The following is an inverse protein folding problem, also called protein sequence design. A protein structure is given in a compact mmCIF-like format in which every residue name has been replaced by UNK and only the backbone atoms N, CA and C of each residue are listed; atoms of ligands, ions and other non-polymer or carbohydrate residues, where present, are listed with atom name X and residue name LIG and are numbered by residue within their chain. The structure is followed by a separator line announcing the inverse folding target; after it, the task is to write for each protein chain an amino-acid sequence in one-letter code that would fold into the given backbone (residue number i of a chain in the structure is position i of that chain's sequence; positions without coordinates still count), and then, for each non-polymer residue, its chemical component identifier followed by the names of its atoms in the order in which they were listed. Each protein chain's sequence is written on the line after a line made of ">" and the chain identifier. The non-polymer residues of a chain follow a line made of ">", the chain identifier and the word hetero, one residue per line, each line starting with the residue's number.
data_IF_516256254290
#
_entry.id   IF_516256254290
#
_cell.length_a   1.000
_cell.length_b   1.000
_cell.length_c   1.000
_cell.angle_alpha   90.00
_cell.angle_beta   90.00
_cell.angle_gamma   90.00
#
_symmetry.space_group_name_H-M   'P 1'
#
loop_
_entity.id
_entity.type
_entity.pdbx_description
1 polymer ?
#
# COMPACT_ATOMS: atom_id res chain seq x y z
N UNK A 1 36.94 57.29 8.28
CA UNK A 1 35.71 55.95 7.44
C UNK A 1 36.27 55.24 6.40
N UNK A 2 36.31 54.47 6.59
CA UNK A 2 37.34 53.03 5.40
C UNK A 2 35.69 52.30 4.91
N UNK A 3 35.20 52.16 4.27
CA UNK A 3 34.48 51.38 3.43
C UNK A 3 35.11 49.67 2.74
N UNK A 4 34.58 48.96 3.41
CA UNK A 4 34.88 47.87 3.59
C UNK A 4 33.99 47.23 2.24
N UNK A 5 34.69 46.67 0.60
CA UNK A 5 33.97 46.37 -0.06
C UNK A 5 33.76 44.75 -0.31
N UNK A 6 32.11 45.09 -0.72
CA UNK A 6 31.24 43.86 -0.75
C UNK A 6 31.20 42.51 -1.61
N UNK A 7 32.32 42.31 -1.48
CA UNK A 7 32.90 40.97 -2.22
C UNK A 7 33.18 40.00 -1.73
N UNK A 8 32.55 39.08 -0.91
CA UNK A 8 33.26 38.28 0.09
C UNK A 8 31.78 37.06 0.56
N UNK A 9 30.50 37.31 -0.20
CA UNK A 9 28.95 36.86 0.16
C UNK A 9 28.89 35.67 -0.93
N UNK A 10 29.88 35.92 -2.26
CA UNK A 10 28.79 35.28 -3.34
C UNK A 10 29.52 33.95 -3.53
N UNK A 11 31.18 33.21 -2.85
CA UNK A 11 31.11 31.80 -3.49
C UNK A 11 30.65 30.91 -2.19
N UNK A 12 30.39 31.29 -0.89
CA UNK A 12 30.04 30.53 -0.11
C UNK A 12 28.56 29.87 -0.43
N UNK A 13 27.80 30.42 -1.24
CA UNK A 13 26.15 29.77 -2.15
C UNK A 13 26.07 28.87 -2.97
N UNK A 14 27.96 28.98 -3.73
CA UNK A 14 27.77 28.48 -4.69
C UNK A 14 28.86 27.08 -4.38
N UNK A 15 29.17 26.69 -3.46
CA UNK A 15 29.86 26.14 -2.73
C UNK A 15 28.89 25.19 -1.74
N UNK A 16 27.72 25.47 -1.83
CA UNK A 16 26.75 24.61 -1.37
C UNK A 16 26.10 23.96 -2.25
N UNK A 17 25.38 24.49 -3.22
CA UNK A 17 24.88 23.82 -4.37
C UNK A 17 25.84 23.11 -4.96
N UNK A 18 27.03 22.90 -5.10
CA UNK A 18 28.02 22.00 -6.23
C UNK A 18 27.90 21.02 -5.03
N UNK A 19 28.20 21.12 -3.79
CA UNK A 19 27.83 19.83 -3.17
C UNK A 19 26.58 18.98 -3.22
N UNK A 20 25.69 19.66 -3.13
CA UNK A 20 24.34 19.27 -3.00
C UNK A 20 24.42 18.48 -4.69
N UNK A 21 24.83 19.11 -5.72
CA UNK A 21 24.73 18.26 -6.77
C UNK A 21 25.96 17.13 -6.85
N UNK A 22 27.54 17.28 -6.33
CA UNK A 22 28.09 15.74 -6.38
C UNK A 22 27.55 15.00 -5.41
N UNK A 23 26.46 14.94 -4.49
CA UNK A 23 26.06 13.87 -3.64
C UNK A 23 25.20 13.32 -4.65
N UNK A 24 24.18 14.15 -5.61
CA UNK A 24 23.55 13.62 -6.47
C UNK A 24 24.19 13.06 -7.81
N UNK A 25 25.45 12.67 -7.76
CA UNK A 25 25.89 12.48 -8.70
C UNK A 25 27.14 10.81 -8.65
N UNK A 26 27.06 10.98 -7.64
CA UNK A 26 28.45 9.82 -6.53
C UNK A 26 26.89 8.38 -6.44
N UNK A 27 25.63 8.70 -6.63
CA UNK A 27 24.52 7.76 -5.98
C UNK A 27 24.50 7.45 -7.59
N UNK A 28 25.13 6.24 -7.50
CA UNK A 28 24.75 5.75 -9.10
C UNK A 28 23.75 5.00 -9.04
N UNK A 29 22.38 5.24 -9.04
CA UNK A 29 21.33 5.03 -8.90
C UNK A 29 21.03 4.75 -10.24
N UNK A 30 21.24 3.15 -10.61
CA UNK A 30 21.12 2.61 -11.87
C UNK A 30 19.71 2.68 -12.77
N UNK A 31 19.68 2.81 -13.52
CA UNK A 31 18.83 2.50 -14.06
C UNK A 31 17.77 1.41 -14.06
N UNK A 32 17.78 0.62 -12.63
CA UNK A 32 16.71 -0.25 -12.51
C UNK A 32 15.80 0.55 -12.50
N UNK A 33 14.36 -0.12 -13.06
CA UNK A 33 13.20 0.10 -12.10
C UNK A 33 12.74 -0.10 -10.38
N UNK A 34 13.51 -1.57 -10.61
CA UNK A 34 13.05 -1.61 -8.79
C UNK A 34 13.74 -0.62 -7.86
N UNK A 35 15.09 -0.28 -8.14
CA UNK A 35 16.14 0.64 -7.48
C UNK A 35 15.21 1.80 -6.90
N UNK A 36 14.80 2.73 -8.51
CA UNK A 36 13.52 4.13 -8.26
C UNK A 36 12.80 3.63 -7.31
N UNK A 37 11.93 2.39 -7.70
CA UNK A 37 10.56 2.42 -7.01
C UNK A 37 10.78 1.95 -5.10
N UNK A 38 12.27 1.48 -4.59
CA UNK A 38 12.57 1.33 -3.31
C UNK A 38 12.91 2.95 -2.68
N UNK A 39 13.67 3.84 -3.89
CA UNK A 39 13.86 4.86 -3.32
C UNK A 39 12.59 5.79 -3.11
N UNK A 40 11.90 5.83 -4.11
CA UNK A 40 10.49 6.66 -3.91
C UNK A 40 9.78 5.97 -2.66
N UNK A 41 9.48 4.94 -2.22
CA UNK A 41 8.73 4.19 -1.09
C UNK A 41 9.66 4.76 0.18
N UNK A 42 10.80 5.08 0.22
CA UNK A 42 11.90 5.52 1.68
C UNK A 42 11.15 7.36 1.63
N UNK A 43 11.18 7.91 0.20
CA UNK A 43 11.06 9.04 0.78
C UNK A 43 9.70 9.32 0.57
N UNK A 44 8.39 9.00 0.53
CA UNK A 44 7.04 8.60 0.88
C UNK A 44 6.86 8.48 2.38
N UNK A 45 7.32 7.30 2.77
CA UNK A 45 7.40 7.07 3.91
C UNK A 45 7.92 7.78 5.25
N UNK A 46 9.10 8.62 4.67
CA UNK A 46 9.66 9.73 5.89
C UNK A 46 8.69 10.61 5.45
N UNK A 47 8.04 11.46 4.20
CA UNK A 47 7.43 12.42 4.23
C UNK A 47 6.00 12.33 5.18
N UNK A 48 5.33 10.84 4.93
CA UNK A 48 4.14 10.76 5.87
C UNK A 48 4.36 10.45 7.08
N UNK A 49 5.58 10.40 7.19
CA UNK A 49 5.85 10.17 8.83
C UNK A 49 5.75 11.37 9.18
N UNK A 50 6.32 12.41 9.30
CA UNK A 50 6.71 13.93 9.71
C UNK A 50 5.86 14.67 9.25
N UNK A 51 4.77 14.72 8.05
CA UNK A 51 3.59 15.38 8.01
C UNK A 51 2.58 15.17 8.78
N UNK A 52 1.82 16.63 8.83
CA UNK A 52 0.46 16.36 9.41
C UNK A 52 -0.57 16.27 8.56
N UNK A 53 -1.04 15.31 8.51
CA UNK A 53 -2.35 14.64 7.63
C UNK A 53 -3.53 15.80 7.68
N UNK A 54 -4.07 15.66 6.73
CA UNK A 54 -5.95 16.24 6.60
C UNK A 54 -6.78 15.31 6.29
N UNK A 55 -7.64 14.86 7.07
CA UNK A 55 -8.15 13.33 7.68
C UNK A 55 -9.27 14.07 6.67
N UNK A 56 -10.09 15.43 6.16
CA UNK A 56 -10.99 15.74 5.20
C UNK A 56 -10.92 14.89 3.74
N UNK A 57 -9.52 15.73 3.40
CA UNK A 57 -8.53 15.33 2.37
C UNK A 57 -8.22 13.42 1.79
N UNK A 58 -7.96 12.99 3.22
CA UNK A 58 -7.48 11.67 3.02
C UNK A 58 -8.77 10.86 3.32
N UNK A 59 -9.84 11.18 3.42
CA UNK A 59 -11.38 10.70 3.48
C UNK A 59 -11.42 10.83 1.78
N UNK A 60 -11.93 11.86 1.05
CA UNK A 60 -12.19 11.86 0.09
C UNK A 60 -10.73 11.20 -1.40
N UNK A 61 -9.72 11.20 -0.52
CA UNK A 61 -8.70 9.87 -1.49
C UNK A 61 -9.59 8.27 -1.23
N UNK A 62 -9.78 8.40 -0.12
CA UNK A 62 -10.17 6.95 0.52
C UNK A 62 -11.43 6.40 -0.57
N UNK A 63 -12.22 6.93 -0.59
CA UNK A 63 -13.38 7.35 -1.48
C UNK A 63 -13.17 7.02 -3.28
N UNK A 64 -11.98 8.17 -3.64
CA UNK A 64 -11.63 8.01 -4.61
C UNK A 64 -12.13 6.90 -5.67
N UNK A 65 -12.30 7.15 -7.32
CA UNK A 65 -11.93 5.62 -7.69
C UNK A 65 -10.29 5.92 -8.28
N UNK A 66 -9.61 6.82 -8.08
CA UNK A 66 -8.47 6.56 -8.50
C UNK A 66 -7.66 5.67 -7.58
N UNK A 67 -8.13 5.72 -6.40
CA UNK A 67 -7.11 4.96 -5.26
C UNK A 67 -8.41 3.31 -4.90
N UNK A 68 -9.52 3.63 -5.21
CA UNK A 68 -10.64 2.92 -4.53
C UNK A 68 -10.59 1.61 -3.72
N UNK A 69 -9.62 2.39 -2.51
CA UNK A 69 -9.81 1.70 -1.05
C UNK A 69 -10.64 1.33 -0.57
N UNK A 70 -11.75 2.08 -0.91
CA UNK A 70 -13.44 1.87 -0.68
C UNK A 70 -13.94 0.81 -1.34
N UNK A 71 -13.27 0.54 -2.38
CA UNK A 71 -13.77 -1.34 -2.86
C UNK A 71 -14.01 -2.37 -1.78
N UNK A 72 -12.26 -2.51 -1.46
CA UNK A 72 -11.84 -3.20 -0.54
C UNK A 72 -11.80 -3.25 0.83
N UNK A 73 -11.78 -2.04 1.41
CA UNK A 73 -12.18 -1.43 2.66
C UNK A 73 -13.26 -0.80 3.28
N UNK A 74 -13.88 -1.41 4.37
CA UNK A 74 -14.97 -0.78 5.04
C UNK A 74 -14.23 0.50 6.32
N UNK A 75 -14.70 1.27 7.00
CA UNK A 75 -14.23 2.07 8.25
C UNK A 75 -15.56 2.60 8.94
N UNK A 76 -16.66 1.52 8.99
CA UNK A 76 -17.84 1.60 9.48
C UNK A 76 -18.14 0.71 10.55
N UNK A 77 -16.95 -0.12 10.52
CA UNK A 77 -17.62 -1.46 11.79
C UNK A 77 -18.23 -2.32 10.67
N UNK A 78 -18.84 -2.82 9.54
CA UNK A 78 -19.05 -3.79 9.00
C UNK A 78 -18.65 -4.92 8.25
N UNK A 79 -17.38 -4.48 8.50
CA UNK A 79 -16.42 -5.71 7.68
C UNK A 79 -17.07 -6.40 6.37
N UNK A 80 -17.85 -6.12 5.60
CA UNK A 80 -18.57 -5.83 4.47
C UNK A 80 -17.84 -6.46 3.10
N UNK A 81 -16.75 -6.11 3.61
CA UNK A 81 -15.97 -5.99 1.83
C UNK A 81 -14.92 -7.09 2.17
N UNK A 82 -13.98 -7.22 0.91
CA UNK A 82 -12.73 -8.23 1.06
C UNK A 82 -11.63 -7.80 1.95
N UNK A 83 -11.55 -6.68 2.02
CA UNK A 83 -10.69 -6.30 2.83
C UNK A 83 -11.10 -5.93 4.29
N UNK A 84 -9.72 -5.95 5.19
CA UNK A 84 -10.53 -5.69 6.67
C UNK A 84 -11.10 -4.06 7.21
N UNK A 85 -11.83 -4.53 7.89
CA UNK A 85 -12.47 -2.95 8.01
C UNK A 85 -11.47 -1.97 8.78
N UNK A 86 -11.58 -0.98 8.54
CA UNK A 86 -9.98 0.19 9.09
C UNK A 86 -10.79 0.79 10.15
N UNK A 87 -12.30 0.65 10.59
CA UNK A 87 -12.57 1.91 11.40
C UNK A 87 -11.67 1.89 12.75
N UNK A 88 -11.40 0.82 12.87
CA UNK A 88 -10.66 0.83 14.68
C UNK A 88 -8.99 0.56 14.16
N UNK A 89 -8.55 0.95 13.42
CA UNK A 89 -7.03 0.04 12.53
C UNK A 89 -5.92 1.00 13.12
N UNK A 90 -6.04 2.37 13.67
CA UNK A 90 -5.65 3.13 14.44
C UNK A 90 -4.75 2.67 16.05
N UNK A 91 -6.33 2.50 16.56
CA UNK A 91 -6.03 1.43 17.91
C UNK A 91 -5.10 0.42 17.82
N UNK A 92 -5.38 -0.25 16.95
CA UNK A 92 -4.50 -1.76 16.45
C UNK A 92 -2.87 -1.73 16.14
N UNK A 93 -2.50 -0.84 15.29
CA UNK A 93 -1.34 -0.33 14.71
C UNK A 93 -0.49 0.52 14.49
N UNK A 94 0.75 1.10 14.80
CA UNK A 94 1.24 2.57 14.94
C UNK A 94 1.28 2.78 13.23
N UNK A 95 1.40 4.58 12.97
CA UNK A 95 1.15 5.18 12.38
C UNK A 95 2.25 4.54 11.11
N UNK A 96 3.35 4.49 11.41
CA UNK A 96 4.19 3.24 10.70
C UNK A 96 3.72 2.49 9.97
N UNK A 97 2.95 1.49 10.86
CA UNK A 97 2.71 0.54 10.46
C UNK A 97 1.93 0.45 9.35
N UNK A 98 0.85 1.59 9.33
CA UNK A 98 -0.48 1.78 8.38
C UNK A 98 0.01 2.41 6.43
N UNK A 99 1.11 3.25 7.29
CA UNK A 99 2.12 3.73 6.13
C UNK A 99 2.99 2.28 4.99
N UNK A 100 3.49 1.76 6.16
CA UNK A 100 3.93 0.62 5.53
C UNK A 100 3.05 -0.66 4.92
N UNK A 101 2.05 -0.93 5.42
CA UNK A 101 1.09 -1.34 4.92
C UNK A 101 0.20 -1.14 3.79
N UNK A 102 0.53 0.35 3.38
CA UNK A 102 0.12 0.95 1.80
C UNK A 102 1.32 0.75 0.91
N UNK A 103 2.11 1.19 1.52
CA UNK A 103 3.76 1.15 0.03
C UNK A 103 3.69 -0.42 0.14
N UNK A 104 3.68 -1.23 0.97
CA UNK A 104 4.22 -2.72 0.56
C UNK A 104 3.21 -3.65 1.65
N UNK A 105 2.04 -3.75 0.45
CA UNK A 105 0.95 -4.04 1.20
C UNK A 105 1.29 -6.12 0.78
N UNK A 106 2.15 -6.22 0.78
CA UNK A 106 2.49 -7.99 1.01
C UNK A 106 3.48 -8.14 1.78
N UNK A 107 4.45 -7.49 2.65
CA UNK A 107 4.85 -7.53 3.45
C UNK A 107 4.20 -7.73 4.57
N UNK A 108 3.60 -7.15 5.34
CA UNK A 108 3.07 -8.17 6.29
C UNK A 108 1.56 -8.21 5.69
N UNK A 109 0.89 -9.29 5.98
CA UNK A 109 -0.63 -9.82 5.87
C UNK A 109 -1.05 -9.85 6.95
N UNK A 110 -2.40 -9.24 7.24
CA UNK A 110 -3.45 -10.14 8.40
C UNK A 110 -3.47 -11.18 8.23
N UNK A 111 -4.00 -11.75 9.24
CA UNK A 111 -4.25 -12.97 9.36
C UNK A 111 -5.62 -13.19 8.79
N UNK A 112 -5.84 -14.08 7.79
CA UNK A 112 -7.00 -14.25 7.06
C UNK A 112 -7.51 -13.78 5.67
N UNK A 113 -6.40 -13.04 5.52
CA UNK A 113 -6.12 -11.66 4.01
C UNK A 113 -4.71 -12.26 3.05
N UNK A 114 -4.58 -13.62 3.37
CA UNK A 114 -3.77 -13.89 2.14
C UNK A 114 -4.75 -14.47 1.04
N UNK A 115 -4.29 -14.05 -0.02
CA UNK A 115 -4.71 -14.91 -1.46
C UNK A 115 -5.33 -16.01 -1.70
N UNK A 116 -6.42 -16.36 -2.07
CA UNK A 116 -6.72 -17.90 -1.93
C UNK A 116 -7.11 -17.78 -3.65
N UNK A 117 -6.06 -18.35 -4.27
CA UNK A 117 -6.50 -19.30 -6.03
C UNK A 117 -7.46 -20.15 -5.13
N UNK A 118 -8.30 -20.39 -6.00
CA UNK A 118 -9.61 -21.52 -6.16
C UNK A 118 -9.90 -21.85 -7.48
N UNK A 119 -9.93 -23.51 -7.96
CA UNK A 119 -10.01 -23.95 -9.30
C UNK A 119 -11.59 -25.25 -8.66
N UNK A 120 -12.86 -24.84 -9.70
CA UNK A 120 -13.95 -26.01 -9.70
C UNK A 120 -13.71 -27.09 -10.21
N UNK A 121 -14.59 -27.96 -10.28
CA UNK A 121 -14.64 -28.72 -11.05
C UNK A 121 -15.08 -28.73 -12.28
N UNK A 122 -16.10 -27.63 -12.53
CA UNK A 122 -16.60 -26.70 -13.87
C UNK A 122 -16.05 -25.97 -14.84
N UNK A 123 -14.36 -26.01 -13.86
CA UNK A 123 -13.46 -24.98 -14.90
C UNK A 123 -13.50 -23.59 -14.67
N UNK A 124 -14.74 -23.34 -13.38
CA UNK A 124 -14.54 -22.31 -13.54
C UNK A 124 -12.98 -21.41 -11.99
N UNK A 125 -12.40 -20.87 -12.04
CA UNK A 125 -11.47 -20.04 -11.02
C UNK A 125 -11.64 -18.57 -10.57
N UNK A 126 -11.26 -18.69 -9.35
CA UNK A 126 -11.81 -17.46 -8.36
C UNK A 126 -10.45 -17.11 -7.54
N UNK A 127 -10.67 -16.09 -7.45
CA UNK A 127 -8.99 -14.99 -6.93
C UNK A 127 -9.53 -14.27 -5.72
N UNK A 128 -9.15 -14.29 -4.31
CA UNK A 128 -9.85 -13.50 -3.27
C UNK A 128 -9.60 -14.08 -1.86
N UNK A 129 -10.59 -13.69 -0.89
CA UNK A 129 -10.40 -13.66 0.30
C UNK A 129 -11.34 -15.01 0.59
N UNK A 130 -10.63 -16.29 1.35
CA UNK A 130 -11.44 -17.27 2.33
C UNK A 130 -11.67 -16.89 3.32
N UNK A 131 -13.47 -16.95 3.59
CA UNK A 131 -13.88 -15.69 4.61
C UNK A 131 -14.24 -16.51 5.83
N UNK A 132 -14.45 -18.35 5.54
CA UNK A 132 -14.66 -19.74 6.20
C UNK A 132 -15.28 -20.59 5.38
N UNK A 133 -14.52 -21.56 6.62
CA UNK A 133 -14.24 -23.18 5.45
C UNK A 133 -14.97 -24.03 6.39
N UNK A 134 -16.02 -24.84 6.17
CA UNK A 134 -16.52 -26.49 6.83
C UNK A 134 -16.26 -27.30 5.66
N UNK A 135 -16.77 -28.78 6.34
CA UNK A 135 -16.39 -29.48 4.96
C UNK A 135 -17.59 -29.67 4.26
N UNK A 136 -18.55 -28.91 4.41
CA UNK A 136 -19.56 -29.09 3.46
C UNK A 136 -19.40 -27.47 2.18
N UNK A 137 -19.03 -26.53 2.44
CA UNK A 137 -18.89 -24.87 2.00
C UNK A 137 -17.49 -24.50 2.15
N UNK A 138 -17.61 -24.11 1.85
CA UNK A 138 -16.86 -22.35 1.60
C UNK A 138 -17.60 -21.16 1.32
N UNK A 139 -17.40 -19.83 2.16
CA UNK A 139 -17.72 -18.97 1.99
C UNK A 139 -16.07 -17.79 1.47
N UNK A 140 -16.48 -17.50 0.31
CA UNK A 140 -15.30 -16.98 -0.46
C UNK A 140 -15.68 -15.44 -1.18
N UNK A 141 -14.37 -14.52 -1.18
CA UNK A 141 -14.86 -13.21 -1.06
C UNK A 141 -14.06 -12.95 -2.57
N UNK A 142 -14.31 -12.07 -3.64
CA UNK A 142 -13.38 -11.66 -4.80
C UNK A 142 -13.50 -9.93 -4.72
N UNK A 143 -13.08 -9.57 -4.89
CA UNK A 143 -12.45 -7.87 -4.62
C UNK A 143 -14.14 -7.15 -5.63
N UNK A 144 -14.74 -6.56 -4.83
CA UNK A 144 -15.77 -5.69 -5.85
C UNK A 144 -16.71 -6.61 -6.01
N UNK A 145 -17.05 -7.67 -4.78
CA UNK A 145 -17.98 -8.81 -5.35
C UNK A 145 -19.03 -9.25 -4.26
N UNK A 146 -20.02 -9.77 -4.21
CA UNK A 146 -20.51 -10.52 -3.08
C UNK A 146 -19.43 -11.84 -2.51
N UNK A 147 -20.22 -11.84 -1.15
CA UNK A 147 -20.02 -13.30 -0.74
C UNK A 147 -20.42 -14.09 -0.94
N UNK A 148 -19.92 -15.58 -1.75
CA UNK A 148 -20.06 -16.19 -2.00
C UNK A 148 -19.95 -17.77 -1.50
N UNK A 149 -20.64 -18.38 -1.63
CA UNK A 149 -21.05 -19.82 -0.59
C UNK A 149 -20.75 -20.93 -1.56
N UNK A 150 -19.60 -21.59 -1.37
CA UNK A 150 -19.39 -22.78 -2.78
C UNK A 150 -19.14 -24.38 -1.99
N UNK A 151 -19.54 -24.85 -2.38
CA UNK A 151 -19.94 -26.15 -1.84
C UNK A 151 -18.32 -27.29 -1.86
N UNK A 152 -18.17 -27.12 -0.90
CA UNK A 152 -16.48 -28.12 -1.07
C UNK A 152 -16.62 -29.11 -1.76
N UNK A 153 -17.16 -30.19 -2.05
CA UNK A 153 -17.21 -31.23 -2.85
C UNK A 153 -17.20 -30.53 -4.73
N UNK A 154 -17.46 -29.23 -4.63
CA UNK A 154 -17.47 -28.60 -6.33
C UNK A 154 -16.07 -28.19 -6.22
N UNK A 155 -14.93 -28.37 -5.59
CA UNK A 155 -13.71 -27.40 -5.89
C UNK A 155 -12.82 -28.55 -6.31
N UNK A 156 -11.63 -28.25 -6.96
CA UNK A 156 -11.07 -29.12 -8.01
C UNK A 156 -9.76 -28.78 -7.21
N UNK A 157 -9.09 -27.51 -7.22
CA UNK A 157 -8.24 -27.42 -6.37
C UNK A 157 -8.19 -25.85 -5.66
N UNK A 158 -7.30 -26.29 -4.61
CA UNK A 158 -7.39 -25.22 -4.23
C UNK A 158 -5.52 -23.93 -3.06
N UNK A 159 -5.27 -23.04 -3.22
CA UNK A 159 -3.95 -22.58 -3.00
C UNK A 159 -4.14 -21.30 -2.10
N UNK A 160 -3.71 -21.09 -1.09
CA UNK A 160 -3.13 -20.07 -0.48
C UNK A 160 -1.38 -19.87 -0.93
N UNK A 161 -1.73 -18.13 -1.43
CA UNK A 161 -0.59 -16.93 -1.71
C UNK A 161 -0.68 -16.74 -0.78
N UNK A 162 0.90 -16.31 -0.53
CA UNK A 162 1.70 -15.32 0.36
C UNK A 162 1.71 -14.13 -0.10
N UNK A 163 0.36 -13.46 -0.53
CA UNK A 163 0.23 -12.02 -1.34
C UNK A 163 -0.78 -11.29 -1.23
N UNK A 164 -0.66 -9.77 -0.91
CA UNK A 164 -2.15 -9.19 -0.47
C UNK A 164 -3.01 -8.96 -1.68
N UNK A 165 -4.04 -8.90 -1.81
CA UNK A 165 -4.90 -8.26 -2.65
C UNK A 165 -4.86 -6.51 -3.01
N UNK A 166 -4.69 -6.52 -2.02
CA UNK A 166 -3.93 -4.77 -1.87
C UNK A 166 -3.05 -4.64 -2.78
N UNK A 167 -3.32 -3.69 -3.97
CA UNK A 167 -2.12 -3.97 -5.40
C UNK A 167 -1.06 -2.28 -4.78
N UNK A 168 0.27 -3.06 -5.09
CA UNK A 168 1.39 -1.95 -4.85
C UNK A 168 1.44 -0.78 -5.94
N UNK A 169 2.11 -0.03 -5.20
CA UNK A 169 2.15 1.37 -6.11
C UNK A 169 0.97 2.53 -6.22
N UNK A 170 0.20 2.18 -4.95
CA UNK A 170 -0.92 3.22 -4.36
C UNK A 170 -0.18 4.53 -3.95
N UNK A 171 0.44 4.37 -3.94
CA UNK A 171 1.24 5.68 -3.33
C UNK A 171 1.71 6.72 -5.00
N UNK A 172 2.06 6.06 -6.05
CA UNK A 172 2.24 6.88 -7.25
C UNK A 172 1.11 7.55 -7.92
N UNK A 173 0.23 6.94 -7.62
CA UNK A 173 -1.07 7.77 -8.59
C UNK A 173 -1.43 9.03 -8.28
#
# INVERSE_FOLDING_TARGET
>A
MKTIPDFFLIPFCFLLYAEKQAVSQNIGVGTDPGAKLEIDRIEYRHHAMISAGNQHHGHELFVSEQFACATCHTVDGSNTKVGPDLSAIGDKIGRGDIIDSILQPSATIADGFNITWMKKKDGKEFTGILKNATDEWIEFREAGKELVRIPTRDILNQQTIEMSLMPEGLHLG
#
